data_IF_093188771115
#
_entry.id   IF_093188771115
#
_cell.length_a   1.000
_cell.length_b   1.000
_cell.length_c   1.000
_cell.angle_alpha   90.00
_cell.angle_beta   90.00
_cell.angle_gamma   90.00
#
_symmetry.space_group_name_H-M   'P 1'
#
loop_
_entity.id
_entity.type
_entity.pdbx_description
1 polymer ?
#
# COMPACT_ATOMS: atom_id res chain seq x y z
N UNK A 1 -4.26 -62.12 -30.62
CA UNK A 1 -3.11 -60.86 -30.83
C UNK A 1 -3.70 -60.21 -31.30
N UNK A 2 -3.01 -58.84 -31.14
CA UNK A 2 -3.50 -57.53 -31.71
C UNK A 2 -4.15 -56.85 -31.11
N UNK A 3 -4.61 -56.35 -29.94
CA UNK A 3 -3.89 -54.84 -29.70
C UNK A 3 -5.14 -53.43 -30.47
N UNK A 4 -5.78 -52.93 -29.74
CA UNK A 4 -5.63 -51.38 -29.60
C UNK A 4 -6.80 -50.74 -28.61
N UNK A 5 -6.01 -50.52 -26.95
CA UNK A 5 -7.02 -49.94 -26.04
C UNK A 5 -5.79 -48.80 -26.12
N UNK A 6 -6.50 -47.69 -27.03
CA UNK A 6 -5.88 -45.88 -26.72
C UNK A 6 -6.72 -45.59 -26.53
N UNK A 7 -6.82 -45.03 -25.28
CA UNK A 7 -6.17 -43.86 -24.38
C UNK A 7 -6.76 -42.57 -24.84
N UNK A 8 -7.70 -42.65 -24.54
CA UNK A 8 -8.28 -40.72 -24.18
C UNK A 8 -7.23 -40.48 -23.40
N UNK A 9 -6.73 -39.53 -23.97
CA UNK A 9 -5.31 -38.45 -23.16
C UNK A 9 -6.34 -37.61 -22.55
N UNK A 10 -7.17 -37.50 -21.07
CA UNK A 10 -7.53 -36.28 -20.23
C UNK A 10 -6.46 -35.09 -20.75
N UNK A 11 -7.49 -34.57 -21.77
CA UNK A 11 -7.34 -32.74 -22.54
C UNK A 11 -7.95 -32.21 -20.50
N UNK A 12 -7.55 -32.23 -19.33
CA UNK A 12 -7.84 -30.95 -18.41
C UNK A 12 -6.98 -30.13 -18.75
N UNK A 13 -7.73 -29.10 -19.54
CA UNK A 13 -7.99 -27.66 -19.51
C UNK A 13 -7.81 -27.20 -17.89
N UNK A 14 -6.56 -27.53 -16.86
CA UNK A 14 -6.49 -26.42 -15.92
C UNK A 14 -6.52 -25.01 -16.40
N UNK A 15 -7.44 -24.77 -16.83
CA UNK A 15 -7.96 -23.32 -16.44
C UNK A 15 -7.56 -22.55 -15.18
N UNK A 16 -5.79 -22.82 -14.85
CA UNK A 16 -5.72 -22.19 -13.34
C UNK A 16 -6.01 -20.92 -13.44
N UNK A 17 -6.58 -20.20 -12.31
CA UNK A 17 -6.96 -19.37 -12.14
C UNK A 17 -5.73 -18.27 -12.16
N UNK A 18 -5.23 -17.29 -13.15
CA UNK A 18 -3.97 -16.44 -13.34
C UNK A 18 -4.81 -15.64 -12.08
N UNK A 19 -3.97 -15.91 -10.65
CA UNK A 19 -4.18 -15.51 -9.54
C UNK A 19 -3.07 -14.04 -9.63
N UNK A 20 -3.61 -12.98 -9.87
CA UNK A 20 -3.11 -11.94 -10.63
C UNK A 20 -2.24 -11.09 -8.66
N UNK A 21 -1.23 -11.29 -8.83
CA UNK A 21 -0.26 -10.94 -7.90
C UNK A 21 -0.28 -9.56 -7.95
N UNK A 22 -0.17 -8.95 -6.25
CA UNK A 22 0.09 -7.91 -6.52
C UNK A 22 1.19 -7.20 -7.35
N UNK A 23 0.55 -6.08 -8.30
CA UNK A 23 1.71 -5.52 -9.35
C UNK A 23 2.48 -4.44 -9.02
N UNK A 24 2.42 -3.62 -7.95
CA UNK A 24 2.76 -2.11 -7.27
C UNK A 24 2.29 -1.56 -6.77
N UNK A 25 3.18 -0.90 -5.65
CA UNK A 25 2.58 0.23 -5.01
C UNK A 25 3.67 1.20 -5.32
N UNK A 26 3.01 2.92 -4.85
CA UNK A 26 4.63 4.22 -5.13
C UNK A 26 3.99 4.73 -4.57
N UNK A 27 4.63 6.01 -4.03
CA UNK A 27 4.23 6.90 -3.36
C UNK A 27 4.26 8.19 -4.26
N UNK A 28 3.14 8.71 -4.51
CA UNK A 28 2.55 9.95 -5.31
C UNK A 28 3.36 11.25 -5.05
N UNK A 29 2.63 11.79 -3.55
CA UNK A 29 2.86 12.94 -2.63
C UNK A 29 2.20 12.64 -0.95
N UNK A 30 2.94 13.26 -0.24
CA UNK A 30 2.31 13.50 0.86
C UNK A 30 2.44 14.42 1.92
N UNK A 31 1.63 14.88 2.85
CA UNK A 31 1.94 16.18 3.92
C UNK A 31 1.78 15.55 4.93
N UNK A 32 2.44 16.05 6.04
CA UNK A 32 2.03 16.05 7.63
C UNK A 32 0.97 17.98 7.76
N UNK A 33 0.13 17.61 8.47
CA UNK A 33 -0.73 18.82 8.86
C UNK A 33 -1.06 18.86 10.89
N UNK A 34 -0.46 19.74 11.41
CA UNK A 34 -0.72 20.25 12.48
C UNK A 34 -1.87 20.58 13.53
N UNK A 35 -2.48 20.00 14.41
CA UNK A 35 -3.33 20.28 14.99
C UNK A 35 -2.92 20.41 16.56
N UNK A 36 -3.48 21.48 17.01
CA UNK A 36 -2.70 22.31 18.40
C UNK A 36 -4.04 21.49 19.36
N UNK A 37 -4.03 20.73 20.42
CA UNK A 37 -4.60 20.19 21.80
C UNK A 37 -3.83 20.41 23.10
N UNK A 38 -3.80 20.60 23.72
CA UNK A 38 -3.60 21.27 24.86
C UNK A 38 -2.70 20.54 25.88
N UNK A 39 -2.36 19.21 25.51
CA UNK A 39 -1.29 18.31 25.84
C UNK A 39 -0.63 17.59 24.78
N UNK A 40 -1.44 17.45 23.50
CA UNK A 40 -1.17 16.17 22.14
C UNK A 40 -0.98 17.28 21.41
N UNK A 41 -0.10 16.99 20.11
CA UNK A 41 -0.41 16.94 18.75
C UNK A 41 -0.90 16.39 18.31
N UNK A 42 -2.14 16.39 17.27
CA UNK A 42 -2.77 15.55 16.41
C UNK A 42 -2.16 16.05 14.84
N UNK A 43 -1.33 15.01 14.08
CA UNK A 43 -0.82 15.44 12.88
C UNK A 43 -2.02 14.49 11.63
N UNK A 44 -2.58 14.87 11.47
CA UNK A 44 -2.98 14.57 9.93
C UNK A 44 -2.12 13.77 9.01
N UNK A 45 -1.90 12.60 8.84
CA UNK A 45 -1.22 12.27 8.13
C UNK A 45 -1.81 12.40 6.59
N UNK A 46 -1.59 13.02 5.22
CA UNK A 46 -1.86 12.80 4.23
C UNK A 46 -1.08 12.12 3.28
N UNK A 47 -1.23 10.92 2.69
CA UNK A 47 -0.52 10.33 1.19
C UNK A 47 -1.58 10.10 0.42
N UNK A 48 -0.97 10.14 -1.00
CA UNK A 48 -1.48 9.60 -2.22
C UNK A 48 -0.82 8.51 -2.89
N UNK A 49 -1.26 7.45 -2.99
CA UNK A 49 -0.26 6.30 -3.58
C UNK A 49 -0.93 5.40 -5.16
N UNK A 50 -0.46 5.16 -5.86
CA UNK A 50 -0.32 4.80 -7.15
C UNK A 50 -0.06 3.39 -6.88
N UNK A 51 -1.49 2.72 -7.47
CA UNK A 51 -1.38 1.20 -7.41
C UNK A 51 -1.49 0.33 -8.63
N UNK A 52 -0.70 -0.18 -9.23
CA UNK A 52 -1.07 -1.29 -10.70
C UNK A 52 -2.26 -2.17 -10.36
N UNK A 53 -3.33 -1.89 -11.11
CA UNK A 53 -4.32 -2.62 -11.23
C UNK A 53 -3.95 -4.12 -10.51
N UNK A 54 -5.14 -4.22 -9.09
CA UNK A 54 -4.79 -5.19 -8.59
C UNK A 54 -5.84 -6.11 -8.67
N UNK A 55 -5.97 -7.69 -8.77
CA UNK A 55 -7.50 -8.41 -8.67
C UNK A 55 -8.30 -7.69 -7.61
N UNK A 56 -9.30 -7.91 -7.84
CA UNK A 56 -10.45 -6.96 -6.72
C UNK A 56 -10.66 -7.62 -5.76
N UNK A 57 -10.59 -7.01 -4.17
CA UNK A 57 -10.36 -7.48 -2.86
C UNK A 57 -9.26 -7.17 -2.06
N UNK A 58 -8.39 -6.51 -2.87
CA UNK A 58 -7.38 -5.69 -2.04
C UNK A 58 -7.09 -4.66 -1.75
N UNK A 59 -6.69 -4.58 -0.16
CA UNK A 59 -6.26 -3.29 0.19
C UNK A 59 -5.04 -2.97 0.31
N UNK A 60 -4.71 -1.13 0.39
CA UNK A 60 -3.66 -0.52 0.76
C UNK A 60 -3.71 0.18 1.79
N UNK A 61 -2.38 0.22 2.16
CA UNK A 61 -1.70 0.46 3.65
C UNK A 61 -0.55 1.45 3.32
N UNK A 62 -0.26 1.53 4.81
CA UNK A 62 1.31 2.32 5.11
C UNK A 62 1.77 1.38 6.60
N UNK A 63 2.69 1.92 6.67
CA UNK A 63 3.64 1.93 8.25
C UNK A 63 4.10 3.27 8.10
N UNK A 64 4.01 3.74 9.53
CA UNK A 64 4.84 4.42 9.71
C UNK A 64 5.63 4.56 11.27
N UNK A 65 6.24 5.39 11.93
CA UNK A 65 6.91 5.39 12.37
C UNK A 65 7.05 6.86 12.90
N UNK A 66 7.54 7.50 14.13
CA UNK A 66 7.60 9.31 14.21
C UNK A 66 9.14 9.44 15.17
N UNK A 67 9.57 7.55 15.50
CA UNK A 67 10.74 7.35 16.63
C UNK A 67 11.56 6.61 16.41
N UNK A 68 11.97 6.93 14.72
CA UNK A 68 13.01 6.09 14.45
C UNK A 68 12.62 4.63 14.35
N UNK A 69 11.42 3.91 13.84
CA UNK A 69 10.78 2.50 13.87
C UNK A 69 11.00 2.39 15.89
N UNK A 70 11.27 2.75 16.44
CA UNK A 70 10.93 1.87 17.96
C UNK A 70 9.61 1.22 18.07
N UNK A 71 8.54 2.46 17.68
CA UNK A 71 7.21 2.30 17.69
C UNK A 71 6.46 2.04 16.18
N UNK A 72 5.88 1.30 15.79
CA UNK A 72 5.16 1.15 14.36
C UNK A 72 3.53 1.16 14.34
N UNK A 73 3.10 2.02 13.50
CA UNK A 73 1.87 2.20 13.34
C UNK A 73 1.15 2.00 12.33
N UNK A 74 -0.11 1.09 11.73
CA UNK A 74 -0.46 1.01 10.41
C UNK A 74 -1.77 1.90 10.48
N UNK A 75 -1.95 2.18 9.07
CA UNK A 75 -2.63 2.88 8.58
C UNK A 75 -3.21 2.49 7.12
N UNK A 76 -4.75 2.62 7.12
CA UNK A 76 -5.35 2.31 5.91
C UNK A 76 -5.53 2.97 4.86
N UNK A 77 -5.57 3.03 3.10
CA UNK A 77 -5.89 3.83 2.57
C UNK A 77 -7.58 3.65 1.85
N UNK A 78 -8.13 4.81 1.52
CA UNK A 78 -9.33 4.55 0.05
C UNK A 78 -8.78 4.59 -0.84
N UNK A 79 -9.61 3.71 -1.91
CA UNK A 79 -9.80 4.10 -2.78
C UNK A 79 -10.14 5.37 -3.26
N UNK A 80 -9.63 6.03 -4.22
CA UNK A 80 -10.62 7.18 -4.88
C UNK A 80 -10.48 7.49 -6.12
N UNK A 81 -10.05 7.24 -7.16
CA UNK A 81 -10.12 7.17 -8.62
C UNK A 81 -9.27 6.17 -9.57
N UNK A 82 -9.34 5.79 -10.75
CA UNK A 82 -8.85 5.78 -12.13
C UNK A 82 -8.21 6.63 -12.67
N UNK A 83 -6.28 6.45 -12.70
CA UNK A 83 -6.00 7.39 -13.76
C UNK A 83 -4.85 7.18 -15.09
N UNK A 84 -4.89 7.20 -16.13
CA UNK A 84 -4.33 6.64 -17.51
C UNK A 84 -2.88 6.54 -17.01
N UNK A 85 -1.86 5.56 -17.41
CA UNK A 85 -0.79 5.45 -17.21
C UNK A 85 -0.11 5.67 -18.55
N UNK A 86 1.18 5.54 -18.33
CA UNK A 86 2.42 6.22 -19.55
C UNK A 86 2.47 4.38 -20.18
N UNK A 87 1.58 3.34 -19.89
CA UNK A 87 1.50 2.34 -20.57
C UNK A 87 0.64 2.05 -21.61
N UNK A 88 -0.43 3.04 -21.66
CA UNK A 88 -1.82 2.65 -22.58
C UNK A 88 -2.62 1.72 -20.96
N UNK A 89 -2.55 1.51 -19.89
CA UNK A 89 -3.48 1.20 -18.85
C UNK A 89 -3.85 2.39 -18.06
N UNK A 90 -4.95 1.62 -17.13
CA UNK A 90 -4.80 2.68 -15.65
C UNK A 90 -4.20 2.46 -14.45
N UNK A 91 -4.10 3.30 -13.59
CA UNK A 91 -3.47 3.11 -12.45
C UNK A 91 -4.33 3.34 -11.48
N UNK A 92 -4.69 2.53 -9.96
CA UNK A 92 -5.53 3.50 -8.73
C UNK A 92 -5.09 4.18 -8.17
N UNK A 93 -5.70 5.21 -7.63
CA UNK A 93 -5.47 6.20 -6.92
C UNK A 93 -5.88 6.03 -5.56
N UNK A 94 -5.19 5.97 -4.55
CA UNK A 94 -5.66 5.64 -3.46
C UNK A 94 -4.97 6.74 -2.06
N UNK A 95 -5.61 7.31 -1.25
CA UNK A 95 -6.04 8.56 -0.57
C UNK A 95 -6.36 8.01 1.15
N UNK A 96 -5.17 8.64 1.76
CA UNK A 96 -5.03 8.33 3.74
C UNK A 96 -6.25 9.24 4.01
N UNK A 97 -7.02 8.65 4.77
CA UNK A 97 -7.90 9.32 6.23
C UNK A 97 -7.33 9.13 7.08
N UNK A 98 -6.71 8.94 8.06
CA UNK A 98 -5.87 8.54 9.20
C UNK A 98 -5.22 9.83 9.69
N UNK A 99 -5.81 10.37 10.76
CA UNK A 99 -5.00 11.46 12.30
C UNK A 99 -4.00 10.56 13.04
N UNK A 100 -2.92 10.79 13.05
CA UNK A 100 -1.84 10.02 14.01
C UNK A 100 -2.35 11.83 14.84
N UNK A 101 -1.50 10.86 16.45
CA UNK A 101 -1.35 11.46 17.44
C UNK A 101 -0.50 11.22 18.10
N UNK A 102 0.72 12.31 17.85
CA UNK A 102 2.08 12.19 18.07
C UNK A 102 2.17 12.49 19.42
N UNK A 103 3.00 11.73 20.40
CA UNK A 103 2.73 11.91 21.74
C UNK A 103 4.45 12.89 22.08
N UNK A 104 3.64 14.18 22.54
CA UNK A 104 4.93 15.00 23.22
C UNK A 104 4.59 16.46 23.17
N UNK A 105 5.80 17.08 23.87
CA UNK A 105 5.39 18.29 24.36
C UNK A 105 5.83 19.05 22.92
N UNK A 106 4.93 20.29 22.66
CA UNK A 106 4.63 21.20 21.28
C UNK A 106 6.53 21.38 21.06
N UNK A 107 6.65 21.71 19.72
CA UNK A 107 7.60 21.88 18.95
C UNK A 107 8.90 21.25 18.94
N UNK A 108 9.20 19.93 18.21
CA UNK A 108 9.89 19.57 17.37
C UNK A 108 9.41 19.27 16.23
N UNK A 109 10.36 19.57 15.04
CA UNK A 109 9.89 19.21 13.95
C UNK A 109 9.45 17.66 13.65
N UNK A 110 8.32 17.11 13.23
CA UNK A 110 7.85 15.96 13.63
C UNK A 110 8.44 15.50 11.97
N UNK A 111 8.91 14.14 12.28
CA UNK A 111 9.82 13.21 11.31
C UNK A 111 9.14 12.43 11.35
N UNK A 112 8.05 11.90 10.36
CA UNK A 112 7.20 10.65 10.09
C UNK A 112 8.19 9.76 9.02
N UNK A 113 8.87 8.99 9.26
CA UNK A 113 9.12 7.51 8.27
C UNK A 113 8.09 6.85 8.31
N UNK A 114 7.69 6.44 7.17
CA UNK A 114 6.92 5.20 6.45
C UNK A 114 7.45 4.63 5.60
N UNK A 115 6.66 3.13 4.95
CA UNK A 115 6.47 2.23 4.42
C UNK A 115 5.29 1.75 3.65
N UNK A 116 5.16 1.62 2.48
CA UNK A 116 3.57 1.42 2.15
C UNK A 116 3.61 0.06 1.15
N UNK A 117 2.11 -0.73 1.33
CA UNK A 117 2.16 -1.73 0.99
C UNK A 117 0.74 -1.72 0.09
N UNK A 118 0.72 -3.11 -0.91
CA UNK A 118 -0.80 -3.08 -0.90
C UNK A 118 -1.02 -4.91 -0.42
N UNK A 119 -1.80 -5.35 -0.04
CA UNK A 119 -2.42 -6.61 0.13
C UNK A 119 -3.54 -7.15 -0.66
N UNK A 120 -2.84 -8.48 -1.34
CA UNK A 120 -3.72 -8.95 -2.22
C UNK A 120 -5.16 -9.23 -1.25
N UNK A 121 -5.76 -10.18 -1.95
CA UNK A 121 -7.44 -10.76 -1.76
C UNK A 121 -7.11 -12.58 -0.59
N UNK A 122 -5.40 -12.44 -0.62
CA UNK A 122 -4.69 -13.87 -0.32
C UNK A 122 -4.37 -13.11 1.31
N UNK A 123 -4.31 -11.73 1.71
CA UNK A 123 -3.28 -11.33 2.34
C UNK A 123 -2.03 -11.39 2.45
N UNK A 124 -1.51 -11.68 0.90
CA UNK A 124 -0.11 -11.11 0.98
C UNK A 124 0.10 -9.97 0.33
N UNK A 125 1.35 -9.30 1.18
CA UNK A 125 1.82 -7.78 0.97
C UNK A 125 2.95 -7.67 -0.22
N UNK A 126 2.83 -6.60 -0.89
CA UNK A 126 3.79 -6.33 -1.48
C UNK A 126 4.25 -4.97 -0.85
N UNK A 127 5.37 -4.46 -0.45
CA UNK A 127 6.08 -3.65 0.20
C UNK A 127 6.65 -2.63 -1.01
N UNK A 128 6.73 -1.42 -0.59
CA UNK A 128 7.59 -0.21 -1.46
C UNK A 128 7.92 0.31 0.05
N UNK A 129 9.42 0.21 -0.05
CA UNK A 129 9.82 1.09 1.32
C UNK A 129 11.26 1.63 0.88
N UNK A 130 11.10 2.29 -0.22
CA UNK A 130 12.07 3.57 -0.83
C UNK A 130 13.28 2.49 -0.70
N UNK A 131 13.87 1.29 -1.29
CA UNK A 131 14.84 0.76 -1.63
C UNK A 131 15.70 0.43 -0.13
N UNK A 132 14.92 0.39 1.26
CA UNK A 132 15.14 0.26 2.42
C UNK A 132 15.34 1.65 3.44
N UNK A 133 15.24 2.43 2.62
CA UNK A 133 15.50 3.67 3.18
C UNK A 133 14.21 4.41 4.28
N UNK A 134 12.75 4.05 3.46
CA UNK A 134 11.89 4.31 4.13
C UNK A 134 11.42 5.69 3.39
N UNK A 135 10.28 6.02 3.00
CA UNK A 135 9.84 7.67 2.90
C UNK A 135 10.03 8.23 3.87
N UNK A 136 9.87 9.66 3.77
CA UNK A 136 10.16 10.82 5.11
C UNK A 136 9.02 11.97 4.80
N UNK A 137 8.48 12.25 5.83
CA UNK A 137 7.40 13.22 5.59
C UNK A 137 8.25 14.26 6.63
N UNK A 138 8.19 15.63 6.45
CA UNK A 138 8.94 16.61 7.11
C UNK A 138 7.50 17.64 7.50
N UNK A 139 7.21 17.95 8.63
CA UNK A 139 6.43 19.37 8.68
C UNK A 139 7.25 20.08 8.51
N UNK A 140 6.90 21.56 7.84
CA UNK A 140 7.40 22.44 7.44
C UNK A 140 7.52 23.34 8.30
#
# INVERSE_FOLDING_TARGET
MKKSLLGMSLALFLTLPVVASAETVWFMEGSVSDSAGSSYIYSGIYLKLGVWPVAPGHKVGFVYSYDRWATSHWGTLQWSHNQPNAYGSMDEVWMSTTLVTVPGPWRTPTTIDFAVYVEDANGQRTWNNNDGQNFRLVEP
#
